data_IF_299033794064
#
_entry.id   IF_299033794064
#
_cell.length_a   1.000
_cell.length_b   1.000
_cell.length_c   1.000
_cell.angle_alpha   90.00
_cell.angle_beta   90.00
_cell.angle_gamma   90.00
#
_symmetry.space_group_name_H-M   'P 1'
#
loop_
_entity.id
_entity.type
_entity.pdbx_description
1 polymer ?
#
# COMPACT_ATOMS: atom_id res chain seq x y z
N UNK A 1 -36.70 3.23 6.01
CA UNK A 1 -36.30 3.60 7.53
C UNK A 1 -35.68 2.86 8.59
N UNK A 2 -34.81 2.90 8.34
CA UNK A 2 -34.03 1.40 9.32
C UNK A 2 -33.30 2.76 10.47
N UNK A 3 -33.74 2.30 11.46
CA UNK A 3 -33.50 2.51 12.66
C UNK A 3 -32.41 2.46 12.72
N UNK A 4 -30.91 3.32 13.06
CA UNK A 4 -29.60 3.27 13.14
C UNK A 4 -29.54 3.30 14.50
N UNK A 5 -29.23 1.29 15.63
CA UNK A 5 -29.28 1.81 16.72
C UNK A 5 -28.09 2.31 17.49
N UNK A 6 -28.09 2.78 18.53
CA UNK A 6 -27.12 3.62 18.64
C UNK A 6 -26.04 2.50 19.28
N UNK A 7 -24.96 2.52 19.02
CA UNK A 7 -23.74 1.92 19.63
C UNK A 7 -23.62 1.59 20.42
N UNK A 8 -23.65 0.18 20.93
CA UNK A 8 -23.60 0.10 22.64
C UNK A 8 -22.32 0.05 23.16
N UNK A 9 -22.27 0.40 24.33
CA UNK A 9 -20.90 0.29 25.08
C UNK A 9 -19.79 -0.74 24.98
N UNK A 10 -20.48 -1.89 24.66
CA UNK A 10 -20.01 -3.17 24.65
C UNK A 10 -19.28 -3.34 22.92
N UNK A 11 -19.50 -2.38 22.13
CA UNK A 11 -18.53 -2.13 20.66
C UNK A 11 -17.37 -1.75 21.05
N UNK A 12 -17.12 -0.19 21.68
CA UNK A 12 -16.29 0.42 22.16
C UNK A 12 -15.26 0.17 22.98
N UNK A 13 -15.44 -0.95 24.17
CA UNK A 13 -14.72 -1.89 24.74
C UNK A 13 -14.34 -3.05 23.50
N UNK A 14 -14.42 -3.83 22.97
CA UNK A 14 -13.92 -4.46 22.05
C UNK A 14 -13.44 -3.86 20.67
N UNK A 15 -13.71 -2.89 20.44
CA UNK A 15 -12.35 -1.65 19.50
C UNK A 15 -11.32 -1.30 20.21
N UNK A 16 -11.11 -1.26 21.60
CA UNK A 16 -10.24 -0.65 22.45
C UNK A 16 -9.20 -1.85 22.71
N UNK A 17 -10.31 -3.34 23.30
CA UNK A 17 -9.52 -4.80 23.42
C UNK A 17 -8.62 -5.38 22.00
N UNK A 18 -9.23 -5.25 21.15
CA UNK A 18 -8.71 -5.46 18.91
C UNK A 18 -7.23 -4.45 19.15
N UNK A 19 -7.22 -3.44 19.37
CA UNK A 19 -5.95 -2.22 19.31
C UNK A 19 -4.97 -2.81 20.46
N UNK A 20 -5.31 -2.89 21.70
CA UNK A 20 -4.91 -3.29 22.86
C UNK A 20 -4.44 -4.88 22.39
N UNK A 21 -4.55 -5.83 21.75
CA UNK A 21 -4.20 -7.32 21.32
C UNK A 21 -3.51 -6.66 20.24
N UNK A 22 -3.31 -5.95 18.97
CA UNK A 22 -2.21 -5.96 18.57
C UNK A 22 -1.62 -4.52 18.69
N UNK A 23 -1.43 -4.31 19.84
CA UNK A 23 -0.61 -3.51 20.09
C UNK A 23 0.45 -4.55 20.96
N UNK A 24 0.12 -5.84 21.27
CA UNK A 24 0.47 -7.08 22.25
C UNK A 24 1.61 -7.66 21.24
N UNK A 25 0.68 -7.69 20.33
CA UNK A 25 1.26 -8.54 18.92
C UNK A 25 2.37 -7.58 18.32
N UNK A 26 2.47 -6.63 17.94
CA UNK A 26 3.72 -5.48 17.63
C UNK A 26 5.00 -5.32 18.81
N UNK A 27 4.39 -5.40 20.14
CA UNK A 27 5.17 -5.09 21.45
C UNK A 27 5.90 -6.97 21.00
N UNK A 28 5.43 -7.82 21.28
CA UNK A 28 5.61 -9.21 21.15
C UNK A 28 6.52 -9.22 19.74
N UNK A 29 6.53 -8.62 18.68
CA UNK A 29 7.34 -8.65 17.15
C UNK A 29 8.55 -7.95 17.63
N UNK A 30 8.54 -6.51 18.13
CA UNK A 30 10.04 -6.06 19.50
C UNK A 30 10.48 -6.75 19.62
N UNK A 31 9.84 -7.28 20.70
CA UNK A 31 10.89 -8.38 21.87
C UNK A 31 11.74 -9.39 21.16
N UNK A 32 10.69 -10.32 20.52
CA UNK A 32 11.48 -11.33 19.97
C UNK A 32 12.59 -11.03 18.89
N UNK A 33 11.98 -10.10 17.94
CA UNK A 33 12.93 -9.24 16.62
C UNK A 33 14.79 -8.94 17.85
N UNK A 34 14.18 -8.05 18.83
CA UNK A 34 15.79 -7.95 19.28
C UNK A 34 16.40 -8.76 20.04
N UNK A 35 15.24 -9.83 20.57
CA UNK A 35 16.35 -11.58 20.59
C UNK A 35 17.23 -11.81 20.15
N UNK A 36 16.42 -12.06 18.40
CA UNK A 36 17.23 -12.15 17.56
C UNK A 36 18.32 -11.65 16.94
N UNK A 37 18.23 -10.51 16.86
CA UNK A 37 19.45 -9.61 17.09
C UNK A 37 21.12 -9.76 17.67
N UNK A 38 20.34 -10.16 18.72
CA UNK A 38 21.68 -10.36 19.97
C UNK A 38 22.97 -11.41 19.59
N UNK A 39 24.18 -10.78 19.69
CA UNK A 39 24.82 -11.72 18.84
C UNK A 39 24.83 -12.91 20.26
N UNK A 40 25.29 -14.12 19.08
CA UNK A 40 25.01 -15.66 19.67
C UNK A 40 23.52 -16.30 19.63
N UNK A 41 22.51 -15.65 19.01
CA UNK A 41 21.02 -15.85 19.25
C UNK A 41 21.24 -17.28 17.75
N UNK A 42 22.04 -17.08 16.97
CA UNK A 42 22.00 -18.03 15.94
C UNK A 42 20.81 -17.85 14.77
N UNK A 43 19.81 -16.73 15.18
CA UNK A 43 18.48 -16.84 14.13
C UNK A 43 19.24 -14.87 13.25
N UNK A 44 19.35 -15.10 11.90
CA UNK A 44 18.88 -13.75 11.53
C UNK A 44 18.02 -13.33 10.42
N UNK A 45 17.37 -12.18 11.18
CA UNK A 45 16.15 -11.67 10.56
C UNK A 45 16.26 -10.37 9.84
N UNK A 46 17.46 -9.53 9.72
CA UNK A 46 17.90 -8.82 9.19
C UNK A 46 16.95 -7.76 9.16
N UNK A 47 16.64 -7.01 10.46
CA UNK A 47 15.89 -5.93 10.46
C UNK A 47 16.14 -5.51 11.70
N UNK A 48 16.47 -4.57 12.01
CA UNK A 48 17.59 -3.93 12.87
C UNK A 48 16.89 -2.69 13.70
N UNK A 49 15.07 -2.28 13.14
CA UNK A 49 14.36 -1.91 14.08
C UNK A 49 12.93 -2.66 14.04
N UNK A 50 13.02 -3.74 14.04
CA UNK A 50 11.77 -5.16 13.85
C UNK A 50 10.62 -4.85 14.61
N UNK A 51 9.39 -5.00 14.13
CA UNK A 51 9.24 -5.86 13.13
C UNK A 51 9.62 -5.05 11.76
N UNK A 52 9.68 -3.73 11.70
CA UNK A 52 9.73 -2.96 10.83
C UNK A 52 11.25 -3.05 9.95
N UNK A 53 11.44 -2.85 8.76
CA UNK A 53 12.93 -2.24 8.26
C UNK A 53 13.63 -1.06 7.69
N UNK A 54 14.13 -0.74 9.18
CA UNK A 54 14.95 0.29 9.75
C UNK A 54 15.92 0.33 10.31
N UNK A 55 16.23 1.69 11.09
CA UNK A 55 16.96 1.53 12.33
C UNK A 55 16.51 2.20 13.15
N UNK A 56 16.93 2.18 14.50
CA UNK A 56 16.26 2.79 15.68
C UNK A 56 17.03 3.93 15.71
N UNK A 57 16.50 4.96 15.70
CA UNK A 57 17.40 6.22 15.46
C UNK A 57 16.06 7.37 15.97
N UNK A 58 15.93 7.85 17.21
CA UNK A 58 14.74 8.83 17.27
C UNK A 58 15.67 10.30 17.03
N UNK A 59 15.03 11.17 16.00
CA UNK A 59 15.44 12.24 15.39
C UNK A 59 14.31 12.86 14.74
N UNK A 60 15.04 14.65 14.63
CA UNK A 60 13.64 15.66 14.26
C UNK A 60 14.49 16.37 13.07
N UNK A 61 13.50 16.81 12.26
CA UNK A 61 14.11 17.45 10.89
C UNK A 61 13.30 18.13 10.19
N UNK A 62 13.26 18.98 9.19
CA UNK A 62 13.06 19.85 8.63
C UNK A 62 11.51 20.00 7.98
N UNK A 63 10.77 18.58 8.12
CA UNK A 63 9.67 18.01 7.88
C UNK A 63 8.70 18.16 8.99
N UNK A 64 8.84 17.83 10.23
CA UNK A 64 8.75 17.58 11.44
C UNK A 64 7.44 18.62 12.12
N UNK A 65 8.22 20.43 11.98
CA UNK A 65 6.67 20.87 12.24
C UNK A 65 5.93 20.80 11.37
N UNK A 66 5.99 20.87 10.23
CA UNK A 66 4.78 20.96 9.18
C UNK A 66 4.19 19.29 9.09
N UNK A 67 4.29 18.68 9.42
CA UNK A 67 3.86 17.14 9.54
C UNK A 67 3.02 17.40 11.03
N UNK A 68 2.86 18.01 12.07
CA UNK A 68 2.38 18.12 13.27
C UNK A 68 1.02 19.33 12.98
N UNK A 69 1.80 19.96 12.13
CA UNK A 69 0.51 21.11 11.93
C UNK A 69 -0.41 20.34 10.85
N UNK A 70 0.25 20.07 9.43
CA UNK A 70 -1.20 19.28 8.77
C UNK A 70 -1.58 18.19 9.69
N UNK A 71 -0.97 17.26 10.71
CA UNK A 71 -2.02 16.57 11.61
C UNK A 71 -2.96 17.13 12.52
N UNK A 72 -2.70 18.35 12.90
CA UNK A 72 -3.63 19.06 14.09
C UNK A 72 -4.48 19.60 12.99
N UNK A 73 -4.25 20.20 11.92
CA UNK A 73 -5.16 20.94 11.08
C UNK A 73 -6.25 19.44 10.40
N UNK A 74 -5.76 18.71 9.70
CA UNK A 74 -6.43 17.77 9.37
C UNK A 74 -7.33 16.76 10.68
N UNK A 75 -7.29 16.75 11.82
CA UNK A 75 -7.66 16.19 13.29
C UNK A 75 -9.14 17.00 13.45
N UNK A 76 -8.92 18.40 13.18
CA UNK A 76 -9.71 19.49 13.70
C UNK A 76 -10.52 19.91 12.19
N UNK A 77 -10.30 20.00 12.01
CA UNK A 77 -11.01 20.52 10.55
C UNK A 77 -11.35 19.35 9.33
N UNK A 78 -10.48 18.37 9.59
CA UNK A 78 -11.33 17.48 8.52
C UNK A 78 -12.48 16.67 8.26
N UNK A 79 -13.10 16.40 9.64
CA UNK A 79 -14.09 15.46 9.15
C UNK A 79 -15.29 16.69 8.86
N UNK A 80 -15.16 17.86 9.42
CA UNK A 80 -16.04 19.16 9.16
C UNK A 80 -16.29 19.47 7.61
N UNK A 81 -14.67 19.91 7.10
CA UNK A 81 -14.77 20.08 5.91
C UNK A 81 -15.07 18.51 5.14
N UNK A 82 -14.81 17.44 5.17
CA UNK A 82 -15.69 16.30 4.69
C UNK A 82 -16.68 16.06 4.24
N UNK A 83 -17.44 16.26 5.69
CA UNK A 83 -19.02 16.68 5.79
C UNK A 83 -19.39 18.07 4.79
N UNK A 84 -19.19 19.17 4.50
CA UNK A 84 -19.84 20.46 4.03
C UNK A 84 -19.21 20.04 2.74
N UNK A 85 -17.40 20.20 2.14
CA UNK A 85 -17.58 20.62 0.95
C UNK A 85 -18.29 19.81 -0.27
N UNK A 86 -18.69 20.45 -1.26
CA UNK A 86 -18.65 19.43 -2.93
C UNK A 86 -18.00 18.22 -2.93
N UNK A 87 -18.59 17.53 -3.63
CA UNK A 87 -17.70 16.07 -3.83
C UNK A 87 -16.26 16.63 -4.51
N UNK A 88 -16.03 17.20 -5.53
CA UNK A 88 -15.21 17.21 -6.61
C UNK A 88 -14.13 18.47 -5.67
N UNK A 89 -13.87 19.77 -5.21
CA UNK A 89 -12.79 20.11 -3.98
C UNK A 89 -12.89 18.85 -2.85
N UNK A 90 -13.70 18.36 -2.46
CA UNK A 90 -13.07 17.75 -1.33
C UNK A 90 -12.07 16.45 -1.84
N UNK A 91 -12.35 15.95 -2.85
CA UNK A 91 -10.99 15.41 -3.35
C UNK A 91 -9.81 15.68 -3.84
N UNK A 92 -10.02 17.22 -4.44
CA UNK A 92 -9.16 18.16 -4.83
C UNK A 92 -7.96 17.94 -3.41
N UNK A 93 -8.57 18.51 -2.33
CA UNK A 93 -8.10 19.13 -1.07
C UNK A 93 -7.69 17.79 -0.44
N UNK A 94 -8.28 16.59 -0.37
CA UNK A 94 -7.55 15.18 0.07
C UNK A 94 -6.29 15.05 -0.52
N UNK A 95 -6.19 15.50 -1.98
CA UNK A 95 -5.20 14.86 -2.42
C UNK A 95 -4.32 15.62 -2.32
N UNK A 96 -4.46 16.99 -2.61
CA UNK A 96 -3.03 18.02 -2.47
C UNK A 96 -2.92 18.11 -0.37
N UNK A 97 -3.77 17.48 0.22
CA UNK A 97 -3.19 17.61 1.52
C UNK A 97 -2.38 16.43 2.23
N UNK A 98 -2.75 15.22 1.20
CA UNK A 98 -2.16 14.07 1.31
C UNK A 98 -0.38 14.07 0.80
N UNK A 99 -0.33 14.97 -0.64
CA UNK A 99 0.87 15.13 -1.07
C UNK A 99 1.86 15.90 -0.11
N UNK A 100 1.11 16.96 0.81
CA UNK A 100 1.66 17.26 1.94
C UNK A 100 2.11 17.10 3.02
N UNK A 101 1.16 16.16 3.37
CA UNK A 101 1.15 15.25 4.66
C UNK A 101 2.48 13.90 3.90
N UNK A 102 2.38 13.19 3.27
CA UNK A 102 3.57 12.63 2.77
C UNK A 102 4.53 13.21 2.61
N UNK A 103 4.64 14.15 1.93
CA UNK A 103 6.41 15.39 1.75
C UNK A 103 6.66 15.75 2.73
N UNK A 104 5.91 15.99 4.04
CA UNK A 104 6.56 16.67 5.28
C UNK A 104 7.20 15.56 5.83
N UNK A 105 6.19 14.50 5.82
CA UNK A 105 6.91 12.73 6.48
C UNK A 105 8.47 12.36 6.00
N UNK A 106 8.26 12.73 4.66
CA UNK A 106 9.46 12.08 3.78
C UNK A 106 10.86 13.22 4.44
N UNK A 107 10.17 14.36 4.61
CA UNK A 107 11.06 15.69 5.03
C UNK A 107 11.45 15.89 6.67
N UNK A 108 11.18 14.82 7.33
CA UNK A 108 11.57 14.52 9.14
C UNK A 108 12.89 14.04 8.59
N UNK A 109 12.80 12.65 7.60
CA UNK A 109 14.68 12.36 7.37
C UNK A 109 15.34 13.62 6.28
N UNK A 110 15.04 14.83 6.08
CA UNK A 110 15.57 15.49 5.15
C UNK A 110 15.53 15.12 3.64
N UNK A 111 15.84 16.31 2.76
CA UNK A 111 16.14 16.29 1.18
C UNK A 111 16.75 15.07 0.76
N UNK A 112 18.01 15.13 1.50
CA UNK A 112 18.68 13.94 0.65
C UNK A 112 18.90 12.53 1.00
N UNK A 113 18.17 12.72 2.44
CA UNK A 113 18.24 10.67 2.89
C UNK A 113 16.43 10.69 2.71
N UNK A 114 15.51 11.34 3.04
CA UNK A 114 14.50 10.88 3.15
C UNK A 114 13.61 11.17 1.72
N UNK A 115 14.00 11.79 0.84
CA UNK A 115 13.28 12.04 -0.59
C UNK A 115 14.26 11.73 -1.47
N UNK A 116 15.19 12.55 -1.96
CA UNK A 116 16.08 12.38 -2.90
C UNK A 116 17.13 11.15 -3.21
N UNK A 117 17.48 10.44 -2.09
CA UNK A 117 18.21 9.01 -1.75
C UNK A 117 17.29 7.89 -1.96
N UNK A 118 16.04 7.96 -1.89
CA UNK A 118 15.56 6.43 -1.59
C UNK A 118 15.56 5.45 -2.76
N UNK A 119 15.41 5.79 -3.84
CA UNK A 119 15.25 5.70 -5.07
C UNK A 119 16.50 5.11 -5.83
N UNK A 120 17.90 5.73 -5.20
CA UNK A 120 18.54 5.95 -5.98
C UNK A 120 20.53 4.63 -5.21
N UNK A 121 20.11 4.08 -4.23
CA UNK A 121 20.73 3.33 -3.57
C UNK A 121 21.24 2.32 -4.33
N UNK A 122 22.54 1.49 -4.26
CA UNK A 122 22.42 0.31 -5.59
C UNK A 122 21.48 -0.69 -5.61
N UNK A 123 20.56 -0.86 -5.04
CA UNK A 123 19.67 -2.26 -4.88
C UNK A 123 18.39 -1.72 -5.60
N UNK A 124 18.17 -0.29 -5.96
CA UNK A 124 17.17 0.38 -6.46
C UNK A 124 17.10 0.58 -7.93
N UNK A 125 16.25 0.80 -8.69
CA UNK A 125 15.86 0.93 -10.30
C UNK A 125 16.60 2.12 -10.73
N UNK A 126 17.10 3.09 -10.35
CA UNK A 126 17.69 4.20 -10.80
C UNK A 126 18.94 3.75 -11.30
N UNK A 127 19.47 2.95 -10.23
CA UNK A 127 21.34 2.12 -10.47
C UNK A 127 21.37 1.72 -11.69
N UNK A 128 20.00 0.91 -12.09
CA UNK A 128 20.51 -0.21 -13.72
C UNK A 128 19.49 1.26 -14.83
N UNK A 129 19.22 2.01 -14.79
CA UNK A 129 18.52 3.07 -15.86
C UNK A 129 19.53 3.53 -16.68
N UNK A 130 21.05 4.25 -16.35
CA UNK A 130 21.75 4.45 -17.18
C UNK A 130 21.93 3.85 -17.82
N UNK A 131 22.53 2.31 -17.65
CA UNK A 131 22.66 1.18 -18.58
C UNK A 131 21.94 0.58 -19.75
N UNK A 132 20.73 0.84 -19.15
CA UNK A 132 19.46 0.47 -20.32
C UNK A 132 19.39 1.80 -21.27
N UNK A 133 20.10 1.70 -22.30
CA UNK A 133 20.15 2.17 -23.58
C UNK A 133 19.43 1.48 -25.06
N UNK A 134 18.61 0.38 -24.57
CA UNK A 134 17.89 -0.24 -25.88
C UNK A 134 16.70 -1.11 -25.33
N UNK A 135 15.50 -0.63 -25.13
CA UNK A 135 14.25 -0.71 -24.53
C UNK A 135 13.91 -2.34 -24.76
N UNK A 136 13.73 -2.68 -26.39
CA UNK A 136 13.31 -3.79 -26.88
C UNK A 136 14.74 -5.10 -26.40
N UNK A 137 15.56 -4.40 -26.16
CA UNK A 137 16.60 -5.94 -25.75
C UNK A 137 16.50 -5.59 -24.40
N UNK A 138 16.41 -5.24 -23.49
CA UNK A 138 16.34 -4.66 -22.12
C UNK A 138 14.71 -5.73 -21.79
N UNK A 139 13.90 -5.67 -21.88
CA UNK A 139 12.58 -6.19 -22.00
C UNK A 139 13.08 -8.16 -22.71
N UNK A 140 13.46 -8.27 -24.06
CA UNK A 140 14.04 -9.22 -24.31
C UNK A 140 15.12 -10.34 -23.74
N UNK A 141 15.57 -9.32 -22.58
CA UNK A 141 17.05 -10.50 -22.39
C UNK A 141 16.49 -10.08 -20.66
N UNK A 142 15.60 -9.45 -20.02
CA UNK A 142 15.42 -9.17 -18.65
C UNK A 142 14.95 -10.73 -18.50
N UNK A 143 14.26 -11.70 -18.27
CA UNK A 143 14.34 -13.19 -17.74
C UNK A 143 15.54 -13.73 -17.55
N UNK A 144 16.58 -13.39 -18.16
CA UNK A 144 17.91 -14.13 -18.26
C UNK A 144 18.58 -13.29 -17.32
N UNK A 145 18.66 -12.37 -16.96
CA UNK A 145 19.27 -11.43 -15.83
C UNK A 145 18.92 -11.53 -14.46
N UNK A 146 17.40 -12.52 -14.09
CA UNK A 146 16.86 -11.79 -13.06
C UNK A 146 17.91 -12.93 -12.19
N UNK A 147 18.32 -13.84 -12.27
CA UNK A 147 18.77 -14.81 -11.08
C UNK A 147 20.01 -13.81 -10.51
N UNK A 148 20.55 -14.83 -9.45
CA UNK A 148 22.13 -13.89 -8.89
C UNK A 148 23.06 -14.31 -9.22
N UNK A 149 24.42 -13.66 -8.80
CA UNK A 149 25.81 -14.54 -9.32
C UNK A 149 26.03 -14.97 -10.75
N UNK A 150 25.32 -13.99 -11.78
CA UNK A 150 25.46 -13.78 -13.22
C UNK A 150 26.66 -12.43 -12.98
N UNK A 151 27.34 -12.67 -14.22
CA UNK A 151 28.16 -10.72 -14.29
C UNK A 151 27.44 -9.51 -14.21
N UNK A 152 25.98 -9.80 -14.94
CA UNK A 152 24.88 -8.99 -15.30
C UNK A 152 23.71 -9.02 -15.13
N UNK A 153 23.29 -9.67 -13.57
CA UNK A 153 22.31 -10.04 -12.78
C UNK A 153 21.72 -8.69 -12.31
N UNK A 154 20.80 -8.91 -12.79
CA UNK A 154 19.61 -7.11 -12.11
C UNK A 154 20.28 -7.05 -10.84
N UNK A 155 19.54 -5.45 -10.11
CA UNK A 155 20.11 -5.18 -8.92
C UNK A 155 18.81 -5.87 -7.82
N UNK A 156 18.74 -5.82 -6.66
CA UNK A 156 17.87 -6.25 -6.04
C UNK A 156 16.76 -5.77 -6.20
N UNK A 157 15.89 -5.01 -6.43
CA UNK A 157 14.73 -4.42 -6.54
C UNK A 157 14.12 -4.64 -8.32
N UNK A 158 15.27 -4.43 -8.96
CA UNK A 158 14.96 -4.74 -10.59
C UNK A 158 14.51 -6.16 -10.28
N UNK A 159 15.78 -7.26 -10.37
CA UNK A 159 15.34 -8.76 -10.40
C UNK A 159 13.92 -8.87 -9.65
N UNK A 160 13.50 -8.26 -8.64
CA UNK A 160 12.65 -8.74 -7.67
C UNK A 160 11.08 -8.27 -8.18
N UNK A 161 11.26 -8.03 -9.47
CA UNK A 161 9.95 -7.08 -10.19
C UNK A 161 9.79 -6.92 -11.27
N UNK A 162 8.89 -7.43 -12.14
CA UNK A 162 8.46 -7.74 -13.47
C UNK A 162 8.77 -6.25 -13.87
N UNK A 163 9.51 -6.58 -15.50
CA UNK A 163 9.79 -4.87 -16.30
C UNK A 163 9.15 -3.66 -16.22
N UNK A 164 8.59 -4.17 -15.92
CA UNK A 164 7.56 -2.37 -15.73
C UNK A 164 7.79 -1.44 -14.58
N UNK A 165 8.19 -2.05 -13.87
CA UNK A 165 8.44 -1.22 -12.44
C UNK A 165 9.86 -0.49 -13.10
N UNK A 166 10.78 -1.12 -13.77
CA UNK A 166 11.78 -0.71 -14.21
C UNK A 166 11.60 0.27 -15.23
N UNK A 167 10.91 -0.11 -16.27
CA UNK A 167 10.10 0.95 -17.25
C UNK A 167 9.93 2.55 -17.10
N UNK A 168 9.16 2.57 -15.52
CA UNK A 168 8.72 3.78 -15.21
C UNK A 168 9.72 4.83 -14.90
N UNK A 169 10.98 4.45 -14.51
CA UNK A 169 12.20 4.72 -14.53
C UNK A 169 12.69 5.61 -15.42
N UNK A 170 12.90 4.31 -16.36
CA UNK A 170 13.51 4.63 -17.74
C UNK A 170 13.15 5.89 -18.59
N UNK A 171 11.57 5.18 -18.83
CA UNK A 171 10.45 6.63 -19.64
C UNK A 171 10.94 7.39 -18.43
N UNK A 172 11.08 8.17 -17.41
CA UNK A 172 11.37 9.33 -16.94
C UNK A 172 12.60 9.92 -17.44
N UNK A 173 13.90 8.66 -17.66
CA UNK A 173 14.84 9.52 -17.41
C UNK A 173 14.99 9.98 -19.43
N UNK A 174 14.25 9.24 -20.29
CA UNK A 174 13.96 9.43 -21.73
C UNK A 174 13.37 10.73 -21.71
N UNK A 175 12.76 11.17 -20.70
CA UNK A 175 11.98 12.45 -20.61
C UNK A 175 12.67 13.86 -20.22
N UNK A 176 13.70 13.49 -19.74
CA UNK A 176 14.88 14.53 -19.41
C UNK A 176 14.54 14.43 -17.78
N UNK A 177 13.79 13.70 -17.19
CA UNK A 177 13.17 14.00 -15.61
C UNK A 177 14.46 12.99 -14.62
N UNK A 178 15.56 13.43 -14.77
CA UNK A 178 16.30 12.16 -14.35
C UNK A 178 17.22 12.30 -12.88
N UNK A 179 16.86 11.43 -12.12
CA UNK A 179 17.43 11.27 -10.87
C UNK A 179 16.67 10.83 -9.47
N UNK A 180 16.77 11.07 -8.66
CA UNK A 180 15.93 10.69 -7.86
C UNK A 180 14.83 11.74 -6.65
N UNK A 181 15.48 13.03 -7.58
CA UNK A 181 14.10 14.08 -6.96
C UNK A 181 12.46 13.76 -8.23
N UNK A 182 13.24 13.64 -9.20
CA UNK A 182 11.78 13.18 -10.39
C UNK A 182 11.64 11.94 -10.07
N UNK A 183 11.96 10.94 -9.54
CA UNK A 183 11.36 9.99 -9.44
C UNK A 183 10.68 9.89 -8.11
N UNK A 184 10.88 10.47 -6.80
CA UNK A 184 10.46 10.41 -5.92
C UNK A 184 9.20 11.72 -6.04
N UNK A 185 9.40 12.28 -6.67
CA UNK A 185 8.46 13.18 -7.35
C UNK A 185 6.98 12.16 -8.10
N UNK A 186 7.80 11.65 -9.00
CA UNK A 186 6.68 11.12 -9.66
C UNK A 186 6.08 9.90 -8.62
N UNK A 187 6.47 9.02 -8.29
CA UNK A 187 6.20 8.30 -7.00
C UNK A 187 5.24 8.50 -6.13
N UNK A 188 5.61 9.65 -5.41
CA UNK A 188 4.63 10.44 -4.57
C UNK A 188 3.15 10.92 -5.17
N UNK A 189 3.47 12.00 -6.33
CA UNK A 189 2.17 12.12 -7.02
C UNK A 189 1.26 10.90 -7.19
N UNK A 190 2.27 10.29 -8.01
CA UNK A 190 0.90 8.39 -8.23
C UNK A 190 0.52 8.14 -7.31
N UNK A 191 1.66 7.76 -6.25
CA UNK A 191 1.04 7.19 -4.67
C UNK A 191 -0.12 7.67 -4.38
N UNK A 192 0.24 9.13 -3.68
CA UNK A 192 -0.70 9.35 -3.47
C UNK A 192 -2.61 9.52 -3.86
N UNK A 193 -2.49 9.28 -5.35
CA UNK A 193 -3.71 9.08 -6.04
C UNK A 193 -4.68 8.43 -5.24
N UNK A 194 -4.30 6.92 -4.21
CA UNK A 194 -4.77 6.08 -3.43
C UNK A 194 -5.54 6.61 -2.73
N UNK A 195 -5.46 7.53 -2.09
CA UNK A 195 -5.91 8.52 -1.12
C UNK A 195 -6.91 8.77 -1.73
N UNK A 196 -7.48 8.90 -3.02
CA UNK A 196 -8.55 9.64 -3.87
C UNK A 196 -9.45 8.32 -4.02
N UNK A 197 -8.75 7.38 -4.97
CA UNK A 197 -9.44 6.24 -5.33
C UNK A 197 -10.21 5.37 -4.94
N UNK A 198 -9.38 5.13 -3.15
CA UNK A 198 -10.80 4.57 -2.23
C UNK A 198 -11.74 5.12 -2.07
N UNK A 199 -11.46 6.91 -1.70
CA UNK A 199 -12.57 6.93 -1.29
C UNK A 199 -14.14 7.22 -3.04
N UNK A 200 -13.37 7.25 -4.03
CA UNK A 200 -13.70 7.33 -5.14
C UNK A 200 -14.56 6.27 -5.73
N UNK A 201 -13.84 5.10 -4.96
CA UNK A 201 -14.31 3.60 -5.02
C UNK A 201 -15.49 3.81 -4.55
N UNK A 202 -15.95 3.40 -2.96
CA UNK A 202 -16.86 3.70 -2.15
C UNK A 202 -17.81 4.48 -2.42
N UNK A 203 -17.78 5.37 -3.36
CA UNK A 203 -19.17 6.65 -4.14
C UNK A 203 -19.70 5.60 -5.03
N UNK A 204 -19.03 5.45 -5.72
CA UNK A 204 -19.37 4.77 -6.99
C UNK A 204 -19.83 3.54 -6.45
N UNK A 205 -19.84 2.82 -5.80
CA UNK A 205 -20.68 1.74 -5.32
C UNK A 205 -21.56 2.27 -4.48
N UNK A 206 -21.84 3.70 -4.11
CA UNK A 206 -23.21 3.99 -3.51
C UNK A 206 -22.90 4.35 -1.48
N UNK A 207 -21.92 4.31 -1.33
CA UNK A 207 -21.22 4.75 -0.17
C UNK A 207 -20.38 5.99 0.00
N UNK A 208 -21.22 7.05 -0.76
CA UNK A 208 -20.48 8.14 -0.92
C UNK A 208 -20.12 8.73 0.68
N UNK A 209 -21.22 8.56 1.82
CA UNK A 209 -21.34 9.09 3.17
C UNK A 209 -19.62 8.17 4.26
N UNK A 210 -19.78 6.67 3.74
CA UNK A 210 -18.71 6.11 3.82
C UNK A 210 -17.17 6.65 3.56
N UNK A 211 -17.07 7.34 2.02
CA UNK A 211 -15.89 7.89 1.28
C UNK A 211 -15.79 8.98 1.90
N UNK A 212 -16.64 10.04 2.38
CA UNK A 212 -16.36 11.15 2.85
C UNK A 212 -16.24 11.03 4.53
N UNK A 213 -16.49 9.72 4.99
CA UNK A 213 -15.59 9.76 6.23
C UNK A 213 -14.32 8.89 6.17
N UNK A 214 -14.39 8.40 5.18
CA UNK A 214 -12.77 7.45 5.32
C UNK A 214 -11.64 8.70 4.64
N UNK A 215 -11.94 9.71 3.71
CA UNK A 215 -10.84 10.40 3.42
C UNK A 215 -9.94 10.89 4.32
N UNK A 216 -10.37 11.77 5.41
CA UNK A 216 -9.29 12.19 6.41
C UNK A 216 -8.47 10.92 6.97
N UNK A 217 -9.01 10.13 7.40
CA UNK A 217 -8.15 8.85 7.50
C UNK A 217 -7.02 9.14 6.20
N UNK A 218 -7.70 8.55 5.15
CA UNK A 218 -6.72 8.52 4.36
C UNK A 218 -5.40 9.06 3.74
N UNK A 219 -5.59 10.68 4.20
CA UNK A 219 -5.01 11.57 4.34
C UNK A 219 -3.78 11.37 5.68
N UNK A 220 -4.24 11.09 6.35
CA UNK A 220 -3.33 11.05 7.70
C UNK A 220 -2.72 9.30 7.99
N UNK A 221 -3.26 8.71 7.07
CA UNK A 221 -2.56 6.99 7.10
C UNK A 221 -1.08 6.81 7.68
N UNK A 222 -0.76 5.88 8.53
CA UNK A 222 0.46 6.10 8.69
C UNK A 222 1.55 5.38 7.52
N UNK A 223 0.97 4.60 6.41
CA UNK A 223 1.19 3.89 5.57
C UNK A 223 2.02 5.39 4.34
N UNK A 224 1.24 6.77 4.30
CA UNK A 224 1.69 7.48 3.93
C UNK A 224 3.55 7.45 3.94
N UNK A 225 4.31 7.24 5.38
CA UNK A 225 5.74 6.90 5.33
C UNK A 225 6.24 6.06 3.92
N UNK A 226 5.70 5.46 3.87
CA UNK A 226 6.40 4.42 2.80
C UNK A 226 6.03 4.41 1.34
N UNK A 227 4.62 5.22 1.30
CA UNK A 227 4.40 6.09 0.18
C UNK A 227 5.47 7.24 -0.29
N UNK A 228 6.04 7.95 0.81
CA UNK A 228 6.98 8.94 0.20
C UNK A 228 8.45 8.66 0.94
N UNK A 229 9.16 7.87 0.21
CA UNK A 229 9.53 7.75 -1.02
C UNK A 229 9.70 5.76 -1.35
N UNK A 230 8.76 5.26 -1.91
CA UNK A 230 9.33 3.69 -2.51
C UNK A 230 8.27 3.46 -3.57
N UNK A 231 8.81 2.87 -4.47
CA UNK A 231 8.33 2.45 -5.52
C UNK A 231 6.83 1.52 -5.42
N UNK A 232 6.35 0.57 -4.51
CA UNK A 232 5.24 0.06 -3.91
C UNK A 232 4.17 1.17 -3.75
N UNK A 233 4.49 2.73 -3.88
CA UNK A 233 3.44 3.72 -3.49
C UNK A 233 3.31 4.15 -4.53
N UNK A 234 3.61 4.07 -5.87
CA UNK A 234 3.53 4.09 -7.24
C UNK A 234 2.33 3.31 -7.59
N UNK A 235 2.71 1.75 -7.04
CA UNK A 235 2.07 0.65 -7.70
C UNK A 235 1.00 0.40 -6.46
N UNK A 236 0.78 1.04 -5.50
CA UNK A 236 -0.49 1.57 -4.68
C UNK A 236 -1.54 2.64 -5.65
N UNK A 237 -0.81 3.71 -6.18
CA UNK A 237 -1.92 4.19 -6.88
C UNK A 237 -2.15 4.12 -8.05
N UNK A 238 -1.26 3.08 -8.98
CA UNK A 238 -1.78 2.65 -10.12
C UNK A 238 -2.98 1.71 -9.97
N UNK A 239 -2.97 0.76 -8.79
CA UNK A 239 -3.79 0.12 -8.89
C UNK A 239 -4.91 0.55 -8.38
N UNK A 240 -5.40 1.26 -7.27
CA UNK A 240 -5.79 1.83 -7.13
C UNK A 240 -6.80 2.44 -7.97
N UNK A 241 -6.40 3.28 -8.61
CA UNK A 241 -6.76 4.32 -9.82
C UNK A 241 -7.65 3.33 -10.69
N UNK A 242 -6.90 1.82 -11.09
CA UNK A 242 -7.65 0.88 -11.91
C UNK A 242 -9.06 0.90 -11.17
N UNK A 243 -9.06 0.18 -9.62
CA UNK A 243 -10.05 -0.60 -9.22
C UNK A 243 -11.03 0.51 -8.79
N UNK A 244 -10.65 2.07 -8.70
CA UNK A 244 -11.67 3.08 -9.00
C UNK A 244 -12.56 3.29 -10.56
N UNK A 245 -11.51 2.77 -10.78
CA UNK A 245 -12.28 3.21 -12.42
C UNK A 245 -13.25 1.93 -13.15
N UNK A 246 -12.50 0.74 -12.30
CA UNK A 246 -13.79 -0.60 -12.50
C UNK A 246 -15.34 -0.01 -11.57
N UNK A 247 -15.24 0.29 -10.98
CA UNK A 247 -16.28 1.09 -9.64
C UNK A 247 -16.71 2.21 -10.42
N UNK A 248 -16.11 2.91 -10.41
CA UNK A 248 -16.78 3.84 -12.07
C UNK A 248 -17.31 3.27 -13.37
N UNK A 249 -16.93 2.35 -13.48
CA UNK A 249 -17.70 1.73 -15.06
C UNK A 249 -19.25 1.65 -15.06
N UNK A 250 -19.98 1.29 -13.42
CA UNK A 250 -21.19 1.13 -13.23
C UNK A 250 -21.34 1.85 -13.82
N UNK A 251 -21.21 3.26 -13.94
CA UNK A 251 -21.84 4.46 -14.78
C UNK A 251 -21.61 4.85 -16.07
N UNK A 252 -20.67 4.13 -16.36
CA UNK A 252 -19.82 4.41 -17.67
C UNK A 252 -18.83 3.31 -18.15
N UNK A 253 -19.66 2.06 -18.80
CA UNK A 253 -18.98 1.04 -19.10
C UNK A 253 -17.36 0.44 -19.72
N UNK A 254 -17.15 1.76 -20.71
CA UNK A 254 -15.88 2.14 -21.74
C UNK A 254 -14.94 2.31 -20.26
N UNK A 255 -15.40 2.90 -19.00
CA UNK A 255 -13.70 2.77 -17.89
C UNK A 255 -13.20 1.36 -17.44
N UNK A 256 -14.31 0.54 -17.50
CA UNK A 256 -13.39 -0.57 -17.51
C UNK A 256 -12.21 -0.83 -18.49
N UNK A 257 -12.35 -0.41 -19.74
CA UNK A 257 -10.88 -0.53 -20.06
C UNK A 257 -9.45 -0.04 -19.92
N UNK A 258 -9.49 1.52 -19.54
CA UNK A 258 -8.57 2.13 -18.48
C UNK A 258 -8.29 1.60 -17.38
N UNK A 259 -9.43 0.93 -16.65
CA UNK A 259 -9.00 0.57 -15.37
C UNK A 259 -8.83 -1.07 -15.49
N UNK A 260 -8.44 -1.69 -16.46
CA UNK A 260 -7.86 -2.83 -16.89
C UNK A 260 -6.68 -2.86 -17.15
N UNK A 261 -6.20 -2.18 -18.20
CA UNK A 261 -5.17 -1.39 -18.67
C UNK A 261 -4.36 -1.01 -17.57
N UNK A 262 -4.48 -0.37 -16.57
CA UNK A 262 -4.26 -0.16 -15.27
C UNK A 262 -3.60 -1.16 -14.36
N UNK A 263 -4.33 -2.22 -14.07
CA UNK A 263 -4.28 -3.32 -13.87
C UNK A 263 -3.13 -4.40 -14.14
N UNK A 264 -3.43 -4.09 -15.64
CA UNK A 264 -2.68 -5.16 -16.60
C UNK A 264 -1.22 -4.79 -16.28
N UNK A 265 -1.15 -3.32 -16.48
CA UNK A 265 0.55 -2.87 -15.83
C UNK A 265 0.46 -3.25 -14.83
N UNK A 266 -0.31 -2.96 -13.28
CA UNK A 266 0.18 -3.16 -12.46
C UNK A 266 0.66 -4.56 -12.14
N UNK A 267 0.28 -5.66 -12.66
CA UNK A 267 1.05 -7.17 -12.98
C UNK A 267 2.48 -7.18 -13.64
N UNK A 268 2.83 -5.78 -14.59
CA UNK A 268 4.19 -5.49 -14.50
C UNK A 268 4.56 -4.69 -13.96
N UNK A 269 4.60 -4.50 -12.92
CA UNK A 269 4.81 -3.39 -11.78
C UNK A 269 5.50 -4.73 -10.47
N UNK A 270 4.61 -5.45 -9.96
CA UNK A 270 5.31 -6.77 -8.68
C UNK A 270 4.22 -7.62 -9.29
N UNK A 271 4.78 -8.86 -8.51
CA UNK A 271 4.13 -10.36 -9.36
C UNK A 271 3.33 -10.17 -8.21
N UNK A 272 3.49 -9.59 -6.87
CA UNK A 272 2.29 -9.78 -6.12
C UNK A 272 0.77 -9.39 -6.46
N UNK A 273 0.85 -8.42 -6.61
CA UNK A 273 -0.20 -8.00 -7.39
C UNK A 273 -1.02 -8.06 -8.25
N UNK A 274 -1.42 -9.28 -8.41
CA UNK A 274 -1.94 -10.62 -9.10
C UNK A 274 -2.74 -10.83 -7.91
N UNK A 275 -3.20 -10.81 -6.56
CA UNK A 275 -3.51 -10.77 -5.34
C UNK A 275 -4.54 -9.93 -5.56
N UNK A 276 -4.47 -8.38 -6.10
CA UNK A 276 -5.62 -7.63 -6.29
C UNK A 276 -6.59 -8.38 -7.29
N UNK A 277 -6.83 -9.48 -7.80
CA UNK A 277 -7.33 -9.90 -8.16
C UNK A 277 -8.61 -10.30 -7.36
N UNK A 278 -8.56 -10.71 -6.08
CA UNK A 278 -9.58 -10.44 -4.91
C UNK A 278 -10.67 -9.54 -4.38
N UNK A 279 -9.79 -8.36 -4.80
CA UNK A 279 -10.92 -6.80 -4.87
C UNK A 279 -11.49 -6.57 -5.96
N UNK A 280 -11.26 -7.05 -7.22
CA UNK A 280 -11.55 -6.50 -8.49
C UNK A 280 -12.60 -7.38 -8.45
N UNK A 281 -12.69 -8.73 -8.09
CA UNK A 281 -14.31 -9.68 -7.73
C UNK A 281 -14.60 -8.78 -6.53
N UNK A 282 -14.16 -8.46 -5.75
CA UNK A 282 -15.39 -7.88 -4.57
C UNK A 282 -16.14 -6.83 -5.39
N UNK A 283 -15.27 -5.90 -5.89
CA UNK A 283 -16.09 -4.80 -6.86
C UNK A 283 -16.94 -5.51 -8.25
N UNK A 284 -16.70 -6.95 -8.18
CA UNK A 284 -18.07 -6.95 -9.57
C UNK A 284 -18.18 -8.14 -9.26
N UNK A 285 -19.08 -8.45 -7.70
CA UNK A 285 -20.14 -9.36 -6.67
C UNK A 285 -20.67 -8.31 -5.98
N UNK A 286 -19.98 -7.19 -5.65
CA UNK A 286 -21.21 -5.79 -5.43
C UNK A 286 -21.83 -4.71 -6.43
N UNK A 287 -21.46 -5.11 -7.38
CA UNK A 287 -21.89 -4.51 -8.77
C UNK A 287 -22.78 -5.77 -9.54
N UNK A 288 -22.59 -6.63 -9.09
CA UNK A 288 -23.17 -7.88 -10.42
C UNK A 288 -23.13 -7.13 -11.90
N UNK A 289 -21.92 -6.48 -11.77
CA UNK A 289 -21.89 -6.39 -13.54
C UNK A 289 -20.61 -7.11 -14.09
N UNK A 290 -21.21 -7.73 -15.00
CA UNK A 290 -19.91 -9.14 -15.59
C UNK A 290 -19.43 -8.50 -16.53
N UNK A 291 -20.02 -7.98 -17.66
CA UNK A 291 -19.48 -6.74 -18.81
C UNK A 291 -18.16 -6.32 -18.07
N UNK A 292 -18.20 -5.71 -17.21
CA UNK A 292 -16.99 -4.68 -16.42
C UNK A 292 -15.78 -5.31 -16.31
N UNK A 293 -16.00 -6.78 -15.85
CA UNK A 293 -14.91 -7.92 -15.70
C UNK A 293 -14.86 -8.27 -17.25
N UNK A 294 -15.31 -8.50 -17.82
CA UNK A 294 -15.09 -8.68 -19.31
C UNK A 294 -14.00 -7.70 -20.04
N UNK A 295 -14.62 -6.23 -20.13
CA UNK A 295 -13.91 -4.94 -20.52
C UNK A 295 -12.49 -5.10 -20.15
N UNK A 296 -12.46 -5.48 -18.69
CA UNK A 296 -11.12 -5.04 -17.61
C UNK A 296 -10.51 -6.15 -18.15
N UNK A 297 -10.48 -7.35 -18.14
CA UNK A 297 -9.80 -8.34 -18.86
C UNK A 297 -9.00 -8.23 -20.02
N UNK A 298 -9.94 -7.46 -21.09
CA UNK A 298 -9.56 -6.92 -22.28
C UNK A 298 -8.06 -6.18 -21.85
N UNK A 299 -8.73 -5.20 -21.25
CA UNK A 299 -7.50 -3.81 -20.78
C UNK A 299 -6.45 -5.18 -20.55
N UNK A 300 -6.92 -5.78 -19.38
CA UNK A 300 -5.30 -6.98 -18.92
C UNK A 300 -4.30 -7.25 -19.99
N UNK A 301 -5.23 -8.02 -20.60
CA UNK A 301 -5.22 -8.93 -21.74
C UNK A 301 -3.78 -7.83 -23.06
N UNK A 302 -4.48 -6.67 -23.59
CA UNK A 302 -3.37 -5.98 -24.18
C UNK A 302 -2.12 -5.52 -23.37
N UNK A 303 -2.12 -5.52 -22.05
CA UNK A 303 -1.25 -5.06 -21.56
C UNK A 303 -0.18 -6.36 -21.37
N UNK A 304 -0.51 -7.40 -21.20
CA UNK A 304 0.03 -8.56 -21.12
C UNK A 304 1.06 -9.02 -22.31
N UNK A 305 -0.37 -8.99 -23.78
CA UNK A 305 -0.26 -9.25 -24.83
C UNK A 305 1.27 -8.25 -25.36
N UNK A 306 1.14 -7.08 -25.21
CA UNK A 306 2.02 -5.77 -25.16
C UNK A 306 3.37 -6.49 -24.42
N UNK A 307 3.69 -6.27 -23.91
CA UNK A 307 5.03 -7.59 -22.97
C UNK A 307 5.17 -8.64 -23.82
N UNK A 308 4.31 -9.50 -23.90
CA UNK A 308 5.02 -11.02 -24.34
C UNK A 308 5.53 -10.63 -25.74
N UNK A 309 5.04 -9.94 -26.31
CA UNK A 309 5.07 -9.80 -27.73
C UNK A 309 7.31 -8.94 -27.62
N UNK A 310 6.78 -7.99 -26.54
CA UNK A 310 8.25 -7.64 -26.52
C UNK A 310 9.18 -8.34 -26.05
N UNK A 311 9.18 -9.89 -25.58
CA UNK A 311 10.04 -10.81 -25.41
C UNK A 311 9.93 -11.06 -24.04
N UNK A 312 9.16 -10.68 -23.18
CA UNK A 312 8.93 -10.87 -21.41
C UNK A 312 7.86 -11.82 -21.48
N UNK A 313 8.20 -12.64 -20.73
CA UNK A 313 6.81 -13.92 -20.26
C UNK A 313 6.45 -13.73 -18.53
N UNK A 314 5.56 -13.23 -18.34
CA UNK A 314 5.49 -13.09 -17.02
C UNK A 314 5.53 -14.28 -15.93
N UNK A 315 5.08 -15.35 -16.68
CA UNK A 315 4.92 -16.45 -15.75
C UNK A 315 7.02 -17.17 -15.89
N UNK A 316 7.59 -16.58 -16.53
CA UNK A 316 9.19 -17.41 -16.61
C UNK A 316 9.47 -16.17 -15.62
N UNK A 317 9.15 -15.14 -15.83
CA UNK A 317 9.78 -14.16 -14.50
C UNK A 317 9.27 -13.97 -13.66
N UNK A 318 8.14 -14.60 -12.83
CA UNK A 318 7.49 -15.14 -11.52
C UNK A 318 8.63 -16.65 -11.48
N UNK A 319 9.10 -17.64 -11.76
CA UNK A 319 9.40 -18.77 -11.73
C UNK A 319 10.91 -17.83 -11.37
N UNK A 320 11.30 -17.55 -11.92
CA UNK A 320 12.86 -17.36 -11.86
C UNK A 320 12.85 -15.94 -10.60
N UNK A 321 11.90 -15.15 -9.96
CA UNK A 321 12.05 -14.38 -9.00
C UNK A 321 11.52 -15.39 -7.71
N UNK A 322 10.99 -16.35 -7.78
CA UNK A 322 11.01 -17.19 -6.73
C UNK A 322 12.13 -17.74 -6.48
N UNK A 323 13.00 -18.44 -7.28
CA UNK A 323 14.43 -19.01 -7.31
C UNK A 323 15.71 -17.73 -6.76
N UNK A 324 15.17 -16.37 -7.21
CA UNK A 324 16.50 -15.20 -6.75
C UNK A 324 15.91 -15.07 -5.43
N UNK A 325 14.83 -15.29 -4.99
CA UNK A 325 14.00 -14.70 -3.64
C UNK A 325 14.91 -15.03 -2.43
N UNK A 326 15.23 -17.07 -3.14
CA UNK A 326 16.24 -17.62 -1.80
C UNK A 326 17.64 -17.60 -2.38
N UNK A 327 18.02 -16.86 -3.42
CA UNK A 327 19.51 -16.88 -3.40
C UNK A 327 19.93 -15.60 -2.65
N UNK A 328 18.98 -14.71 -1.77
CA UNK A 328 19.21 -13.91 -0.93
C UNK A 328 18.85 -14.04 0.21
N UNK A 329 18.90 -13.00 1.02
CA UNK A 329 19.13 -13.25 2.56
C UNK A 329 17.71 -13.45 3.11
N UNK A 330 16.41 -14.00 1.85
CA UNK A 330 15.72 -14.23 2.49
C UNK A 330 15.66 -15.58 2.84
N UNK A 331 16.15 -16.15 2.25
CA UNK A 331 16.82 -17.89 2.57
C UNK A 331 16.97 -18.05 4.52
N UNK A 332 17.50 -16.97 4.99
CA UNK A 332 17.84 -17.00 5.82
C UNK A 332 17.20 -16.61 7.45
N UNK A 333 15.89 -15.91 7.02
CA UNK A 333 14.95 -15.39 6.99
C UNK A 333 13.93 -16.13 7.69
N UNK A 334 13.78 -16.54 8.89
CA UNK A 334 12.89 -17.80 9.57
C UNK A 334 11.46 -17.41 9.41
N UNK A 335 10.64 -17.82 8.52
CA UNK A 335 9.65 -17.93 8.45
C UNK A 335 8.75 -17.68 9.60
N UNK A 336 8.97 -18.96 10.44
CA UNK A 336 8.53 -19.07 11.94
C UNK A 336 8.17 -17.54 12.61
N UNK A 337 9.22 -16.93 12.20
CA UNK A 337 8.65 -15.16 12.86
C UNK A 337 8.43 -14.40 12.18
N UNK A 338 8.59 -14.04 10.51
CA UNK A 338 7.84 -13.28 9.65
C UNK A 338 6.47 -13.79 9.13
N UNK A 339 5.67 -14.97 9.58
CA UNK A 339 4.26 -15.04 9.35
C UNK A 339 3.33 -14.70 10.27
N UNK A 340 4.09 -13.84 11.34
CA UNK A 340 2.98 -12.80 12.15
C UNK A 340 3.71 -11.34 12.56
N UNK A 341 5.48 -11.59 12.41
CA UNK A 341 5.43 -10.12 12.63
C UNK A 341 5.93 -9.06 11.19
N UNK A 342 5.12 -9.80 9.96
CA UNK A 342 4.75 -9.00 8.96
C UNK A 342 3.16 -8.79 9.40
N UNK A 343 2.39 -9.60 10.33
CA UNK A 343 1.17 -8.72 10.26
C UNK A 343 1.33 -7.67 11.30
N UNK A 344 2.37 -8.24 12.66
CA UNK A 344 2.70 -6.57 13.22
C UNK A 344 3.33 -5.21 12.17
N UNK A 345 3.92 -5.66 11.53
CA UNK A 345 4.49 -4.48 10.52
C UNK A 345 3.09 -3.75 10.11
N UNK A 346 2.20 -4.98 9.18
CA UNK A 346 0.56 -3.88 8.87
C UNK A 346 0.49 -3.34 9.77
N UNK A 347 0.36 -4.04 11.16
CA UNK A 347 -0.43 -3.53 11.65
C UNK A 347 -0.08 -1.71 12.77
N UNK A 348 1.14 -1.60 12.46
CA UNK A 348 1.81 -0.01 12.73
C UNK A 348 1.20 0.48 10.99
N UNK A 349 1.86 0.24 10.33
CA UNK A 349 1.03 0.53 8.71
C UNK A 349 -0.74 1.16 8.64
N UNK A 350 -1.33 0.71 9.19
CA UNK A 350 -2.17 0.62 9.37
C UNK A 350 -2.98 1.78 10.08
N UNK A 351 -2.26 1.67 11.04
CA UNK A 351 -2.66 2.10 12.26
C UNK A 351 -4.13 1.61 13.22
N UNK A 352 -4.47 2.26 14.30
CA UNK A 352 -5.11 1.98 15.02
C UNK A 352 -6.58 1.87 14.92
N UNK A 353 -7.48 2.98 13.67
CA UNK A 353 -8.25 3.15 13.66
C UNK A 353 -8.89 2.32 12.91
N UNK A 354 -8.35 1.65 11.71
CA UNK A 354 -8.00 0.70 11.03
C UNK A 354 -8.06 -0.71 11.78
N UNK A 355 -7.14 -1.07 12.34
CA UNK A 355 -7.53 -1.95 13.53
C UNK A 355 -8.75 -2.11 14.18
N UNK A 356 -9.30 -1.10 14.80
CA UNK A 356 -10.53 -1.09 15.48
C UNK A 356 -11.81 -1.92 14.37
N UNK A 357 -11.57 -0.87 13.03
CA UNK A 357 -12.28 -1.11 11.88
C UNK A 357 -12.32 -2.19 11.55
N UNK A 358 -11.34 -2.74 10.99
CA UNK A 358 -11.61 -4.20 10.91
C UNK A 358 -12.33 -5.45 11.39
N UNK A 359 -11.74 -5.18 12.69
CA UNK A 359 -12.41 -6.36 13.86
C UNK A 359 -14.07 -5.93 13.49
N UNK A 360 -14.61 -4.85 12.92
CA UNK A 360 -15.87 -4.52 13.06
C UNK A 360 -16.57 -5.15 11.66
N UNK A 361 -15.82 -4.88 10.73
CA UNK A 361 -16.06 -5.69 9.37
C UNK A 361 -15.77 -7.14 9.87
N UNK A 362 -15.29 -7.48 10.52
CA UNK A 362 -15.20 -9.49 10.48
C UNK A 362 -16.34 -9.66 11.77
N UNK A 363 -16.72 -9.06 12.27
CA UNK A 363 -17.79 -9.14 13.80
C UNK A 363 -19.42 -9.29 12.76
N UNK A 364 -19.38 -7.61 11.99
CA UNK A 364 -20.71 -7.71 11.06
C UNK A 364 -20.88 -9.40 9.92
N UNK A 365 -19.54 -9.44 9.50
CA UNK A 365 -19.63 -11.19 8.82
C UNK A 365 -20.05 -11.75 9.16
N UNK A 366 -19.31 -12.23 10.78
CA UNK A 366 -20.11 -12.89 11.35
C UNK A 366 -21.23 -13.36 12.14
N UNK A 367 -22.20 -11.91 11.88
CA UNK A 367 -23.43 -11.93 12.38
C UNK A 367 -24.15 -11.89 11.43
N UNK A 368 -24.00 -11.55 10.18
CA UNK A 368 -24.63 -11.90 8.85
C UNK A 368 -24.04 -12.01 7.79
N UNK A 369 -23.28 -13.15 7.40
CA UNK A 369 -22.20 -13.28 6.39
C UNK A 369 -23.14 -12.97 5.15
N UNK A 370 -24.33 -13.11 4.69
CA UNK A 370 -25.25 -12.80 3.56
C UNK A 370 -25.17 -11.11 3.31
N UNK A 371 -25.34 -10.48 4.07
CA UNK A 371 -25.58 -8.89 4.30
C UNK A 371 -24.06 -8.31 3.68
N UNK A 372 -23.56 -9.11 4.34
CA UNK A 372 -21.86 -8.45 4.03
C UNK A 372 -21.70 -8.52 2.47
N UNK A 373 -21.92 -9.76 2.03
CA UNK A 373 -21.09 -9.92 0.32
C UNK A 373 -22.02 -8.72 -0.07
N UNK A 374 -22.90 -8.23 0.54
CA UNK A 374 -24.11 -6.69 -0.67
C UNK A 374 -23.48 -5.70 0.64
N UNK A 375 -22.72 -5.27 1.48
CA UNK A 375 -22.09 -4.21 1.80
C UNK A 375 -20.78 -3.98 1.67
N UNK A 376 -21.12 -2.51 0.46
CA UNK A 376 -19.61 -2.04 -0.30
C UNK A 376 -18.08 -2.40 1.01
N UNK A 377 -18.75 -1.51 2.42
CA UNK A 377 -17.54 -1.19 3.03
C UNK A 377 -17.14 -2.91 3.83
N UNK A 378 -17.51 -3.14 4.10
CA UNK A 378 -17.16 -4.59 4.44
C UNK A 378 -16.89 -5.78 3.73
N UNK A 379 -17.23 -5.82 2.79
CA UNK A 379 -16.76 -6.18 1.54
C UNK A 379 -15.08 -6.27 0.96
N UNK A 380 -15.22 -4.76 0.91
CA UNK A 380 -13.85 -4.36 0.21
C UNK A 380 -12.78 -4.49 1.33
N UNK A 381 -13.29 -4.52 2.90
CA UNK A 381 -12.31 -4.69 3.68
C UNK A 381 -11.64 -5.85 4.07
N UNK A 382 -13.03 -6.99 3.67
CA UNK A 382 -12.26 -8.48 3.83
C UNK A 382 -11.74 -9.13 2.68
N UNK A 383 -12.14 -8.47 1.70
CA UNK A 383 -11.04 -8.82 0.27
C UNK A 383 -9.63 -8.55 0.60
N UNK A 384 -9.83 -7.59 1.41
CA UNK A 384 -7.94 -6.69 1.35
C UNK A 384 -7.31 -7.12 2.18
N UNK A 385 -8.17 -8.09 3.53
CA UNK A 385 -7.64 -8.51 4.74
C UNK A 385 -7.27 -10.31 3.51
N UNK A 386 -8.29 -10.85 3.44
CA UNK A 386 -7.80 -11.51 2.52
C UNK A 386 -6.66 -11.91 1.70
N UNK A 387 -6.70 -10.78 0.81
CA UNK A 387 -4.89 -10.24 0.25
C UNK A 387 -4.27 -10.39 0.62
N UNK A 388 -4.17 -9.75 2.25
CA UNK A 388 -2.74 -9.64 2.85
C UNK A 388 -2.78 -11.50 3.59
N UNK A 389 -3.34 -11.97 3.84
CA UNK A 389 -3.32 -12.79 4.24
C UNK A 389 -2.94 -14.22 2.80
N UNK A 390 -3.25 -14.13 2.05
CA UNK A 390 -2.52 -14.59 1.01
C UNK A 390 -0.79 -14.68 0.75
N UNK A 391 -0.80 -12.84 0.95
CA UNK A 391 0.69 -12.63 0.69
C UNK A 391 1.59 -13.10 1.97
N UNK A 392 1.05 -13.06 3.15
CA UNK A 392 1.52 -13.07 4.26
C UNK A 392 1.85 -14.91 4.32
N UNK A 393 0.78 -16.06 3.85
CA UNK A 393 1.27 -17.08 3.88
C UNK A 393 1.79 -18.01 2.67
N UNK A 394 1.89 -17.30 1.73
CA UNK A 394 2.73 -17.50 0.58
C UNK A 394 4.22 -17.68 1.46
N UNK A 395 4.49 -16.77 1.62
CA UNK A 395 6.04 -16.51 2.47
C UNK A 395 6.81 -16.19 1.49
N UNK A 396 6.58 -15.19 0.22
CA UNK A 396 7.52 -14.51 -0.44
C UNK A 396 7.63 -13.35 0.06
N UNK A 397 7.53 -12.72 0.94
CA UNK A 397 7.75 -11.28 1.06
C UNK A 397 7.92 -11.92 3.34
N UNK A 398 8.72 -12.16 3.06
CA UNK A 398 9.62 -12.13 4.46
C UNK A 398 10.22 -10.57 5.19
N UNK A 399 9.41 -9.82 6.24
CA UNK A 399 10.07 -8.20 6.33
C UNK A 399 9.99 -7.41 4.80
N UNK A 400 9.48 -6.18 5.50
CA UNK A 400 9.45 -4.98 4.59
C UNK A 400 8.17 -5.15 4.10
N UNK A 401 7.25 -5.45 4.98
CA UNK A 401 5.47 -5.66 4.42
C UNK A 401 4.59 -4.37 4.33
N UNK A 402 5.51 -3.72 5.15
CA UNK A 402 4.88 -2.07 5.61
C UNK A 402 4.94 -1.59 4.51
N UNK A 403 5.78 -1.92 3.19
CA UNK A 403 6.23 -1.07 1.89
C UNK A 403 5.15 -1.76 1.09
N UNK A 404 5.59 -3.37 0.75
CA UNK A 404 5.56 -3.87 -0.19
C UNK A 404 3.85 -4.28 -0.06
N UNK A 405 3.12 -4.15 0.80
CA UNK A 405 1.72 -4.36 0.88
C UNK A 405 0.51 -3.63 1.03
N UNK A 406 1.97 -1.64 0.96
CA UNK A 406 0.74 -1.30 0.63
C UNK A 406 -0.09 -1.01 -0.28
N UNK A 407 -0.27 -1.44 -1.68
CA UNK A 407 -1.43 -1.85 -2.59
C UNK A 407 -2.21 -2.51 -1.72
N UNK A 408 -2.50 -3.57 -1.29
CA UNK A 408 -3.28 -4.18 -0.05
C UNK A 408 -3.70 -3.66 0.90
N UNK A 409 -3.05 -2.51 1.68
CA UNK A 409 -3.42 -2.14 3.33
C UNK A 409 -4.49 -0.94 3.29
N UNK A 410 -4.27 -0.40 1.75
CA UNK A 410 -4.95 0.83 1.82
C UNK A 410 -6.52 0.85 1.48
N UNK A 411 -6.81 -0.34 1.07
CA UNK A 411 -8.07 -1.40 0.81
C UNK A 411 -8.81 -1.37 2.18
N UNK A 412 -8.23 -1.40 3.48
CA UNK A 412 -8.32 -2.08 4.45
C UNK A 412 -9.04 0.08 5.24
N UNK A 413 -8.45 1.01 4.45
CA UNK A 413 -9.11 2.22 5.02
C UNK A 413 -10.23 2.08 5.19
N UNK A 414 -11.28 1.72 4.17
CA UNK A 414 -12.54 1.62 4.02
C UNK A 414 -13.68 1.49 5.70
N UNK A 415 -12.93 0.77 6.73
CA UNK A 415 -13.20 0.05 7.85
C UNK A 415 -13.29 1.11 8.50
N UNK A 416 -12.63 2.00 8.61
CA UNK A 416 -12.66 3.43 9.78
C UNK A 416 -14.35 4.17 9.48
N UNK A 417 -15.04 3.69 8.39
CA UNK A 417 -16.42 3.91 8.34
C UNK A 417 -17.24 3.16 9.34
N UNK A 418 -17.09 1.75 9.65
CA UNK A 418 -17.80 1.46 10.50
C UNK A 418 -17.48 2.33 11.88
N UNK A 419 -16.73 2.90 12.26
CA UNK A 419 -16.07 3.12 13.38
C UNK A 419 -17.84 4.36 13.85
N UNK A 420 -18.27 4.08 15.40
CA UNK A 420 -19.43 5.19 15.73
C UNK A 420 -18.25 6.51 15.39
N UNK A 421 -19.44 7.26 14.90
CA UNK A 421 -19.11 8.74 14.47
C UNK A 421 -18.50 9.42 15.85
N UNK A 422 -19.14 9.13 16.70
CA UNK A 422 -18.76 9.89 18.33
C UNK A 422 -17.30 9.12 18.68
N UNK A 423 -16.30 10.09 18.89
CA UNK A 423 -14.97 9.15 18.86
C UNK A 423 -14.17 8.90 18.24
N UNK A 424 -14.47 9.18 16.23
CA UNK A 424 -13.58 9.28 14.84
C UNK A 424 -12.54 10.18 15.37
N UNK A 425 -12.68 11.24 15.75
CA UNK A 425 -11.31 12.47 15.73
C UNK A 425 -10.20 12.05 16.75
N UNK A 426 -10.76 11.55 17.76
CA UNK A 426 -9.53 10.27 18.42
C UNK A 426 -8.99 9.34 17.89
N UNK A 427 -9.44 8.61 17.17
CA UNK A 427 -9.42 7.60 16.03
C UNK A 427 -8.58 7.97 15.13
N UNK A 428 -8.48 9.31 14.57
CA UNK A 428 -8.16 10.09 13.80
C UNK A 428 -6.12 10.84 14.02
N UNK A 429 -6.78 11.08 14.90
CA UNK A 429 -5.55 11.58 16.20
C UNK A 429 -4.68 10.79 16.61
N UNK A 430 -4.99 9.23 16.73
CA UNK A 430 -4.31 8.14 16.82
C UNK A 430 -3.69 7.77 15.70
N UNK A 431 -4.08 7.89 14.60
CA UNK A 431 -3.38 7.45 13.16
C UNK A 431 -2.36 8.19 12.89
N UNK A 432 -2.76 9.53 13.41
CA UNK A 432 -1.71 10.47 12.75
C UNK A 432 -0.43 10.34 13.95
N UNK A 433 -1.24 10.30 15.23
CA UNK A 433 0.27 10.04 16.27
C UNK A 433 1.29 8.91 15.83
N UNK A 434 0.58 7.74 15.38
CA UNK A 434 1.44 6.66 14.66
C UNK A 434 2.21 6.92 14.19
N UNK A 435 1.62 7.89 12.78
CA UNK A 435 2.48 7.91 11.95
C UNK A 435 3.90 8.79 12.06
N UNK A 436 3.24 10.00 12.74
CA UNK A 436 4.60 10.60 13.65
C UNK A 436 5.70 10.14 14.45
N UNK A 437 5.29 9.25 15.63
CA UNK A 437 5.36 8.39 16.78
C UNK A 437 6.91 7.76 15.68
N UNK A 438 5.90 6.63 14.92
CA UNK A 438 7.26 5.79 13.84
C UNK A 438 7.98 6.52 13.22
N UNK A 439 7.57 7.71 12.46
CA UNK A 439 8.77 7.99 11.37
C UNK A 439 9.86 8.74 12.21
N UNK A 440 9.49 9.56 13.48
CA UNK A 440 10.70 10.10 14.67
C UNK A 440 11.34 9.42 15.60
N UNK A 441 11.05 8.15 15.60
CA UNK A 441 11.49 6.91 16.11
C UNK A 441 12.26 5.94 15.08
N UNK A 442 11.88 5.71 14.10
CA UNK A 442 12.46 4.71 13.74
C UNK A 442 12.99 5.36 11.91
N UNK A 443 14.11 5.65 11.41
CA UNK A 443 14.56 5.53 10.33
C UNK A 443 14.20 4.31 9.49
N UNK A 444 13.47 4.68 8.65
CA UNK A 444 12.86 3.55 7.56
C UNK A 444 14.27 3.95 6.43
N UNK A 445 14.26 2.65 5.79
CA UNK A 445 14.82 2.32 4.78
C UNK A 445 14.66 3.07 3.44
N UNK A 446 13.45 3.35 3.70
CA UNK A 446 12.32 3.73 2.13
C UNK A 446 11.13 4.92 3.11
#
# INVERSE_FOLDING_TARGET
MSTVTAPSRTGRRADLIAVGLAMLVVAAAIGVGLYYNRPGSGVVIYAFAPPLFGLWLPHVGPGSVAAVVLALLVVTKGPSLAARLRWRPLLALGYVTALAWTFSLAMIDGWARGFTGRLTTEHEYLHEVPGITDIPAMLTEFSSRILDFQPDSWTTHVSGHPPGATLVFVWLDRLGLQGGAWASTVVVLVGCLAVVAVPVTLAALGREDAARTVLPFAVLTPGAIWIGVSADGLFAGVTATGIALLALATRRRILALPGGLLLGFGLFLSYGLVLLGVLVLAVVVLTREWSILLLATVGVAVVVLAFALAGFWWLDGYHLVVERYYQGIATLRPYSYWVWADIAAVLIAIGPAVIAGTRRAGAEFLAEPKRSFREPVTLIVLAAALTIAFADLSGLSKAEVERIWLPFEVWLLPAVALLPSKGRRWWLAASAATALVVNHLVLTSW
#
